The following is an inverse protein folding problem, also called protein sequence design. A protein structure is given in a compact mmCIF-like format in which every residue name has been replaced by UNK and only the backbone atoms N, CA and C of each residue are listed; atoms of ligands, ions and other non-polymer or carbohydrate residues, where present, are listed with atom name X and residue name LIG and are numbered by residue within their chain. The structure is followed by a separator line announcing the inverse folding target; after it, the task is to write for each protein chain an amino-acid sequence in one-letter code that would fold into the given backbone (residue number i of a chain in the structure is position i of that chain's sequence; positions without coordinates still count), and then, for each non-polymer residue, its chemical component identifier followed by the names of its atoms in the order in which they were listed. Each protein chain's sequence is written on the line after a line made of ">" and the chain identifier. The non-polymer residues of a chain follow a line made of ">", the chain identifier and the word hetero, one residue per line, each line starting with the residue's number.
data_IF_865709116858
#
_entry.id   IF_865709116858
#
_cell.length_a   1.000
_cell.length_b   1.000
_cell.length_c   1.000
_cell.angle_alpha   90.00
_cell.angle_beta   90.00
_cell.angle_gamma   90.00
#
_symmetry.space_group_name_H-M   'P 1'
#
loop_
_entity.id
_entity.type
_entity.pdbx_description
1 polymer ?
#
# COMPACT_ATOMS: atom_id res chain seq x y z
N UNK A 1 24.02 -5.72 -14.68
CA UNK A 1 22.75 -6.76 -14.91
C UNK A 1 22.44 -6.05 -16.25
N UNK A 2 22.26 -6.88 -17.49
CA UNK A 2 21.69 -6.36 -18.51
C UNK A 2 19.92 -6.09 -17.98
N UNK A 3 19.93 -4.62 -18.35
CA UNK A 3 18.22 -4.15 -17.99
C UNK A 3 17.55 -4.88 -19.10
N UNK A 4 16.48 -5.23 -18.97
CA UNK A 4 14.85 -5.22 -19.14
C UNK A 4 14.73 -4.20 -20.24
N UNK A 5 13.87 -3.89 -21.20
CA UNK A 5 13.92 -3.18 -22.31
C UNK A 5 12.77 -2.53 -21.51
N UNK A 6 12.78 -1.10 -21.43
CA UNK A 6 11.43 -0.11 -20.76
C UNK A 6 9.96 -0.94 -21.45
N UNK A 7 9.34 -0.39 -20.41
CA UNK A 7 7.77 -0.83 -20.87
C UNK A 7 7.03 0.11 -21.69
N UNK A 8 6.56 0.03 -22.66
CA UNK A 8 4.94 0.76 -23.49
C UNK A 8 4.10 1.28 -22.34
N UNK A 9 3.40 2.45 -22.37
CA UNK A 9 2.62 3.12 -21.42
C UNK A 9 1.32 2.11 -21.14
N UNK A 10 1.00 2.06 -22.52
CA UNK A 10 -0.03 1.06 -22.27
C UNK A 10 0.16 -0.87 -21.65
N UNK A 11 1.14 -1.32 -21.89
CA UNK A 11 2.12 -2.40 -21.27
C UNK A 11 1.71 -1.96 -19.68
N UNK A 12 2.53 -0.91 -19.27
CA UNK A 12 2.27 -0.22 -17.80
C UNK A 12 1.11 -0.18 -17.40
N UNK A 13 0.17 0.38 -18.08
CA UNK A 13 -1.10 0.67 -17.62
C UNK A 13 -1.78 -0.59 -17.59
N UNK A 14 -2.10 -1.87 -18.31
CA UNK A 14 -2.45 -2.90 -18.09
C UNK A 14 -1.74 -4.17 -17.29
N UNK A 15 -0.88 -4.02 -16.56
CA UNK A 15 0.06 -4.29 -15.55
C UNK A 15 -0.83 -3.70 -14.22
N UNK A 16 -0.42 -2.47 -14.02
CA UNK A 16 -1.30 -1.85 -13.06
C UNK A 16 -2.43 -2.27 -12.71
N UNK A 17 -3.24 -1.55 -14.08
CA UNK A 17 -4.65 -2.17 -13.57
C UNK A 17 -5.13 -4.07 -13.25
N UNK A 18 -4.35 -4.69 -13.68
CA UNK A 18 -3.86 -6.51 -13.34
C UNK A 18 -3.71 -6.60 -12.08
N UNK A 19 -2.60 -6.20 -11.67
CA UNK A 19 -2.20 -6.01 -10.08
C UNK A 19 -3.11 -5.18 -8.98
N UNK A 20 -3.56 -4.37 -9.17
CA UNK A 20 -4.79 -3.37 -8.45
C UNK A 20 -5.84 -4.14 -8.45
N UNK A 21 -6.06 -4.85 -9.56
CA UNK A 21 -7.78 -5.55 -9.70
C UNK A 21 -7.70 -7.01 -9.07
N UNK A 22 -6.50 -7.39 -8.92
CA UNK A 22 -5.88 -8.84 -8.19
C UNK A 22 -6.02 -8.51 -6.25
N UNK A 23 -5.31 -7.30 -6.48
CA UNK A 23 -5.27 -7.07 -4.87
C UNK A 23 -6.59 -6.54 -4.43
N UNK A 24 -7.19 -6.07 -4.94
CA UNK A 24 -8.62 -5.29 -4.55
C UNK A 24 -9.24 -6.82 -4.36
N UNK A 25 -9.36 -7.83 -5.52
CA UNK A 25 -10.72 -8.84 -5.17
C UNK A 25 -9.89 -9.43 -3.80
N UNK A 26 -8.35 -9.76 -3.61
CA UNK A 26 -7.79 -10.91 -2.58
C UNK A 26 -8.55 -9.79 -1.36
N UNK A 27 -8.46 -8.79 -1.18
CA UNK A 27 -8.87 -7.55 -0.24
C UNK A 27 -10.77 -8.11 0.19
N UNK A 28 -11.01 -7.60 -0.40
CA UNK A 28 -12.71 -7.86 -0.43
C UNK A 28 -13.22 -8.75 -0.20
N UNK A 29 -12.53 -9.93 -0.66
CA UNK A 29 -12.86 -11.56 -0.67
C UNK A 29 -12.51 -12.20 0.99
N UNK A 30 -11.45 -11.42 1.05
CA UNK A 30 -10.96 -11.69 2.95
C UNK A 30 -11.79 -11.29 4.17
N UNK A 31 -12.21 -9.82 3.80
CA UNK A 31 -13.03 -9.02 4.58
C UNK A 31 -14.00 -9.75 4.90
N UNK A 32 -14.63 -10.22 3.37
CA UNK A 32 -16.12 -10.80 3.20
C UNK A 32 -16.14 -12.23 3.98
N UNK A 33 -15.01 -13.04 4.15
CA UNK A 33 -14.62 -14.32 4.91
C UNK A 33 -14.48 -13.83 6.23
N UNK A 34 -14.19 -12.40 6.92
CA UNK A 34 -13.84 -12.28 8.06
C UNK A 34 -15.03 -11.70 8.75
N UNK A 35 -16.13 -10.90 7.88
CA UNK A 35 -17.41 -10.55 8.49
C UNK A 35 -18.26 -12.00 8.60
N UNK A 36 -18.43 -12.59 7.61
CA UNK A 36 -19.07 -14.35 7.77
C UNK A 36 -19.12 -15.27 8.87
N UNK A 37 -18.02 -14.98 9.05
CA UNK A 37 -17.18 -16.29 10.22
C UNK A 37 -16.42 -15.94 11.27
N UNK A 38 -16.04 -14.89 11.47
CA UNK A 38 -15.66 -14.40 12.51
C UNK A 38 -16.99 -13.29 13.33
N UNK A 39 -16.46 -14.12 15.15
CA UNK A 39 -17.06 -12.88 16.02
C UNK A 39 -16.76 -11.30 16.24
N UNK A 40 -17.74 -10.09 16.07
CA UNK A 40 -17.09 -9.16 15.98
C UNK A 40 -16.24 -9.12 17.70
N UNK A 41 -15.13 -7.78 17.75
CA UNK A 41 -14.81 -7.48 18.61
C UNK A 41 -13.99 -9.01 19.71
N UNK A 42 -13.92 -10.33 19.36
CA UNK A 42 -13.67 -11.13 19.87
C UNK A 42 -12.55 -11.88 19.65
N UNK A 43 -11.66 -12.68 19.94
CA UNK A 43 -10.06 -12.77 19.30
C UNK A 43 -10.52 -14.37 18.92
N UNK A 44 -10.04 -14.66 17.80
CA UNK A 44 -9.87 -16.35 17.57
C UNK A 44 -8.50 -16.19 17.31
N UNK A 45 -7.69 -17.08 18.13
CA UNK A 45 -6.75 -17.52 17.76
C UNK A 45 -6.62 -18.47 17.27
N UNK A 46 -5.30 -18.20 16.08
CA UNK A 46 -4.07 -19.14 14.66
C UNK A 46 -3.39 -19.69 15.32
N UNK A 47 -2.54 -19.00 15.63
CA UNK A 47 -1.26 -19.17 16.01
C UNK A 47 -1.18 -18.62 17.70
N UNK A 48 -1.39 -18.84 18.39
CA UNK A 48 -1.34 -18.71 20.01
C UNK A 48 -1.67 -17.14 19.99
N UNK A 49 -0.52 -16.45 20.29
CA UNK A 49 -0.18 -14.73 20.70
C UNK A 49 0.23 -14.07 19.19
N UNK A 50 0.83 -15.30 18.58
CA UNK A 50 1.65 -14.61 17.26
C UNK A 50 0.29 -14.18 16.39
N UNK A 51 -0.54 -14.94 16.22
CA UNK A 51 -1.56 -15.01 15.29
C UNK A 51 -2.98 -14.60 15.49
N UNK A 52 -3.87 -13.86 15.24
CA UNK A 52 -5.09 -13.95 16.01
C UNK A 52 -6.16 -13.22 14.60
N UNK A 53 -7.35 -13.85 14.81
CA UNK A 53 -8.47 -13.37 13.96
C UNK A 53 -8.86 -12.46 15.02
N UNK A 54 -9.27 -11.18 14.51
CA UNK A 54 -9.97 -9.98 15.49
C UNK A 54 -10.82 -9.04 14.72
N UNK A 55 -12.24 -9.26 14.57
CA UNK A 55 -12.75 -8.57 13.62
C UNK A 55 -13.65 -7.49 14.16
N UNK A 56 -13.02 -6.34 13.35
CA UNK A 56 -13.47 -4.84 14.04
C UNK A 56 -14.02 -4.14 12.64
N UNK A 57 -14.66 -3.15 12.80
CA UNK A 57 -15.40 -2.02 11.90
C UNK A 57 -14.49 -0.46 12.41
N UNK A 58 -13.15 -0.02 11.58
CA UNK A 58 -12.82 0.99 12.03
C UNK A 58 -12.46 2.22 11.34
N UNK A 59 -13.75 3.06 12.02
CA UNK A 59 -13.84 4.55 11.34
C UNK A 59 -12.74 5.19 11.32
N UNK A 60 -11.98 5.44 12.27
CA UNK A 60 -10.46 5.92 12.27
C UNK A 60 -9.16 5.38 11.12
N UNK A 61 -8.35 5.98 11.47
CA UNK A 61 -7.05 5.21 10.93
C UNK A 61 -6.11 4.64 12.13
N UNK A 62 -5.37 3.92 12.18
CA UNK A 62 -4.65 3.46 13.08
C UNK A 62 -4.85 4.11 14.38
N UNK A 63 -4.60 3.09 15.48
CA UNK A 63 -5.17 3.99 16.87
C UNK A 63 -6.34 5.10 17.42
N UNK A 64 -7.56 4.70 16.53
CA UNK A 64 -8.53 5.45 17.02
C UNK A 64 -8.30 6.75 16.15
N UNK A 65 -7.28 7.72 15.71
CA UNK A 65 -7.04 8.82 15.06
C UNK A 65 -8.29 8.99 14.14
N UNK A 66 -8.84 10.36 14.08
CA UNK A 66 -9.97 10.65 13.06
C UNK A 66 -10.98 9.92 13.24
N UNK A 67 -11.57 9.69 14.12
CA UNK A 67 -13.01 8.40 13.86
C UNK A 67 -14.13 9.48 13.92
N UNK A 68 -14.30 10.97 14.00
CA UNK A 68 -15.07 12.12 14.09
C UNK A 68 -14.83 12.59 12.56
N UNK A 69 -13.80 12.37 11.86
CA UNK A 69 -13.24 12.75 10.60
C UNK A 69 -13.14 11.79 9.18
N UNK A 70 -13.44 10.46 9.68
CA UNK A 70 -13.42 9.84 8.50
C UNK A 70 -13.43 10.19 7.27
N UNK A 71 -14.41 11.03 6.80
CA UNK A 71 -14.14 11.63 5.52
C UNK A 71 -12.72 11.71 4.82
N UNK A 72 -12.12 12.17 5.75
CA UNK A 72 -10.63 13.14 5.16
C UNK A 72 -9.82 11.38 4.78
N UNK A 73 -9.94 10.47 5.42
CA UNK A 73 -9.32 9.27 5.22
C UNK A 73 -10.21 9.28 3.42
N UNK A 74 -11.14 9.22 3.37
CA UNK A 74 -11.63 8.46 1.92
C UNK A 74 -11.67 9.89 0.86
N UNK A 75 -10.98 11.12 1.14
CA UNK A 75 -10.54 11.82 0.63
C UNK A 75 -9.11 11.66 0.35
N UNK A 76 -8.52 11.16 1.24
CA UNK A 76 -6.86 10.77 0.85
C UNK A 76 -6.52 9.80 0.16
N UNK A 77 -7.22 8.70 0.20
CA UNK A 77 -7.37 7.24 -0.99
C UNK A 77 -7.65 7.52 -1.57
N UNK A 78 -9.42 8.50 -1.85
CA UNK A 78 -9.36 9.16 -3.04
C UNK A 78 -8.43 9.92 -4.50
N UNK A 79 -7.95 10.79 -3.78
CA UNK A 79 -7.07 11.26 -4.03
C UNK A 79 -5.44 10.57 -4.65
N UNK A 80 -4.85 9.63 -3.62
CA UNK A 80 -4.19 8.34 -4.38
C UNK A 80 -4.51 7.59 -5.33
N UNK A 81 -6.00 6.72 -5.62
CA UNK A 81 -6.52 6.18 -6.21
C UNK A 81 -6.54 7.12 -7.81
N UNK A 82 -6.79 8.27 -7.57
CA UNK A 82 -6.63 8.82 -8.83
C UNK A 82 -5.12 8.93 -9.32
N UNK A 83 -4.26 9.72 -8.45
CA UNK A 83 -2.57 9.85 -8.93
C UNK A 83 -1.76 8.70 -9.42
N UNK A 84 -2.37 7.70 -9.42
CA UNK A 84 -1.10 6.59 -8.98
C UNK A 84 -1.49 6.54 -10.63
N UNK A 85 -2.75 6.22 -11.08
CA UNK A 85 -2.92 5.97 -12.61
C UNK A 85 -2.48 6.88 -13.63
N UNK A 86 -2.37 8.42 -13.17
CA UNK A 86 -2.32 9.69 -13.49
C UNK A 86 -0.34 9.60 -13.80
N UNK A 87 -0.33 9.32 -12.72
CA UNK A 87 1.74 9.47 -12.88
C UNK A 87 2.23 7.85 -14.13
N UNK A 88 1.22 6.91 -13.52
CA UNK A 88 1.52 5.37 -14.18
C UNK A 88 1.20 5.85 -16.10
N UNK A 89 0.31 6.11 -16.12
CA UNK A 89 0.25 7.04 -17.73
C UNK A 89 1.39 8.26 -18.35
N UNK A 90 1.84 9.01 -17.52
CA UNK A 90 2.97 9.50 -17.82
C UNK A 90 3.86 9.47 -17.62
N UNK A 91 4.13 8.85 -16.68
CA UNK A 91 5.68 8.39 -16.36
C UNK A 91 6.20 7.23 -16.30
N UNK A 92 5.79 6.29 -16.08
CA UNK A 92 5.96 4.92 -15.37
C UNK A 92 6.44 4.34 -16.68
N UNK A 93 7.58 3.78 -16.96
CA UNK A 93 8.54 2.82 -18.17
C UNK A 93 9.13 1.86 -17.39
N UNK A 94 9.29 1.76 -16.15
CA UNK A 94 9.76 0.78 -15.70
C UNK A 94 9.08 -0.55 -14.76
N UNK A 95 9.29 -1.47 -15.00
CA UNK A 95 8.57 -2.69 -14.49
C UNK A 95 8.34 -2.44 -12.81
N UNK A 96 9.22 -2.49 -12.07
CA UNK A 96 9.20 -2.20 -11.20
C UNK A 96 8.54 -1.47 -10.48
N UNK A 97 8.14 -0.29 -11.15
CA UNK A 97 7.85 0.76 -10.98
C UNK A 97 5.92 0.39 -10.69
N UNK A 98 6.08 -0.05 -12.45
CA UNK A 98 4.77 -0.86 -12.43
C UNK A 98 3.86 -2.09 -11.82
N UNK A 99 4.69 -2.47 -11.17
CA UNK A 99 4.50 -3.25 -10.02
C UNK A 99 3.60 -2.89 -8.42
N UNK A 100 4.87 -2.13 -8.51
CA UNK A 100 4.60 -1.92 -6.99
C UNK A 100 3.41 -0.54 -7.38
N UNK A 101 3.57 -0.01 -8.16
CA UNK A 101 2.36 1.25 -7.89
C UNK A 101 1.15 0.27 -8.23
N UNK A 102 0.78 -0.72 -8.62
CA UNK A 102 -0.38 -1.64 -9.12
C UNK A 102 -0.85 -2.28 -8.02
N UNK A 103 0.07 -2.93 -7.07
CA UNK A 103 0.11 -3.33 -6.17
C UNK A 103 -0.53 -2.71 -4.80
N UNK A 104 0.34 -1.07 -5.05
CA UNK A 104 0.19 -0.04 -3.75
C UNK A 104 -2.02 0.10 -4.28
N UNK A 105 -1.75 0.08 -5.20
CA UNK A 105 -3.22 1.11 -5.82
C UNK A 105 -4.46 0.15 -5.78
N UNK A 106 -4.04 -1.33 -5.45
CA UNK A 106 -5.01 -2.32 -5.20
C UNK A 106 -5.38 -2.23 -3.84
N UNK A 107 -4.32 -2.14 -3.04
CA UNK A 107 -4.39 -1.86 -0.96
C UNK A 107 -5.47 -0.63 -1.27
N UNK A 108 -5.00 0.62 -1.59
CA UNK A 108 -5.72 1.64 -1.51
C UNK A 108 -6.92 1.61 -2.33
N UNK A 109 -7.46 1.05 -3.23
CA UNK A 109 -9.08 0.75 -3.41
C UNK A 109 -9.65 -0.11 -2.66
N UNK A 110 -9.03 -1.08 -2.38
CA UNK A 110 -10.01 -1.88 -0.69
C UNK A 110 -10.33 -1.12 0.30
N UNK A 111 -9.46 -0.64 0.76
CA UNK A 111 -9.66 0.50 1.53
C UNK A 111 -10.18 1.65 1.31
N UNK A 112 -10.00 2.52 0.05
CA UNK A 112 -11.11 3.13 -0.34
C UNK A 112 -12.85 2.62 -0.88
N UNK A 113 -12.90 1.23 -0.93
CA UNK A 113 -14.40 0.57 -1.37
C UNK A 113 -15.03 0.69 0.02
N UNK A 114 -14.60 0.26 0.58
CA UNK A 114 -15.45 0.18 2.34
C UNK A 114 -15.72 1.65 2.92
N UNK A 115 -14.87 2.49 2.61
CA UNK A 115 -14.62 3.79 2.80
C UNK A 115 -16.07 5.14 2.14
N UNK A 116 -16.41 3.71 0.64
CA UNK A 116 -17.61 4.66 0.08
C UNK A 116 -18.60 3.93 0.10
N UNK A 117 -18.67 2.28 0.26
CA UNK A 117 -19.53 1.73 0.26
C UNK A 117 -20.58 0.81 1.59
N UNK A 118 -19.22 0.77 2.56
CA UNK A 118 -20.25 0.10 4.26
C UNK A 118 -20.74 0.99 4.87
N UNK A 119 -21.36 0.73 6.08
CA UNK A 119 -21.88 1.93 6.77
C UNK A 119 -21.15 2.49 7.60
N UNK A 120 -20.95 3.63 8.28
CA UNK A 120 -22.88 4.09 7.91
C UNK A 120 -23.11 4.71 6.82
N UNK A 121 -22.26 5.04 5.84
CA UNK A 121 -22.73 5.43 4.63
C UNK A 121 -21.29 6.12 3.54
N UNK A 122 -21.91 6.72 2.17
CA UNK A 122 -20.99 6.88 1.53
C UNK A 122 -19.92 7.87 1.97
N UNK A 123 -19.03 7.69 1.59
CA UNK A 123 -17.85 8.64 2.03
C UNK A 123 -17.08 8.09 3.57
N UNK A 124 -17.89 7.96 4.66
CA UNK A 124 -17.48 7.70 5.86
C UNK A 124 -18.38 6.08 6.46
N UNK A 125 -17.84 5.11 5.08
CA UNK A 125 -18.23 4.05 5.84
C UNK A 125 -17.15 3.44 6.86
N UNK A 126 -16.82 2.35 7.33
CA UNK A 126 -15.97 1.85 8.12
C UNK A 126 -14.74 0.45 7.42
N UNK A 127 -13.70 0.46 7.68
CA UNK A 127 -12.78 -0.55 6.92
C UNK A 127 -12.72 -1.46 7.88
N UNK A 128 -12.95 -2.78 7.01
CA UNK A 128 -13.24 -3.86 8.12
C UNK A 128 -11.42 -4.34 8.12
N UNK A 129 -10.96 -4.81 9.82
CA UNK A 129 -10.13 -5.08 10.04
C UNK A 129 -10.26 -6.55 10.61
N UNK A 130 -9.22 -7.55 10.54
CA UNK A 130 -9.61 -8.57 11.05
C UNK A 130 -8.13 -8.96 11.29
N UNK A 131 -7.07 -8.61 11.03
CA UNK A 131 -5.87 -9.36 11.23
C UNK A 131 -4.91 -8.64 12.66
N UNK A 132 -5.15 -9.50 13.60
CA UNK A 132 -3.83 -9.20 14.74
C UNK A 132 -2.94 -10.18 15.35
N UNK A 133 -2.44 -9.05 15.38
CA UNK A 133 -0.69 -9.74 15.72
C UNK A 133 -0.02 -8.91 17.16
N UNK A 134 -0.90 -9.83 18.31
CA UNK A 134 -0.25 -8.83 19.50
C UNK A 134 1.41 -8.59 19.56
N UNK A 135 2.22 -9.07 19.50
CA UNK A 135 3.46 -9.46 19.30
C UNK A 135 3.93 -8.22 18.61
N UNK A 136 3.52 -7.96 17.68
CA UNK A 136 4.77 -6.86 16.92
C UNK A 136 4.43 -5.31 17.22
N UNK A 137 3.54 -5.38 18.48
CA UNK A 137 3.76 -3.82 19.16
C UNK A 137 4.35 -3.47 20.26
N UNK A 138 5.21 -3.78 20.76
CA UNK A 138 6.05 -3.62 21.83
C UNK A 138 5.48 -2.79 22.72
N UNK A 139 4.83 -3.27 23.78
CA UNK A 139 4.09 -2.73 24.57
C UNK A 139 2.99 -1.77 24.54
N UNK A 140 2.29 -1.54 22.87
CA UNK A 140 1.48 -0.58 22.86
C UNK A 140 0.18 -1.14 22.63
N UNK A 141 -0.94 -0.60 22.30
CA UNK A 141 -2.38 -1.11 21.73
C UNK A 141 -2.02 -1.84 20.08
N UNK A 142 -2.12 -2.92 20.09
CA UNK A 142 -1.80 -3.40 19.13
C UNK A 142 -2.76 -2.97 17.78
N UNK A 143 -2.23 -2.59 16.65
CA UNK A 143 -3.02 -2.14 15.31
C UNK A 143 -3.88 -3.64 14.71
N UNK A 144 -4.97 -3.72 14.84
CA UNK A 144 -5.48 -4.36 13.75
C UNK A 144 -5.93 -4.05 12.47
N UNK A 145 -5.53 -4.80 11.61
CA UNK A 145 -5.33 -4.63 9.82
C UNK A 145 -6.15 -5.53 8.80
N UNK A 146 -5.76 -5.10 7.70
CA UNK A 146 -6.39 -5.77 6.22
C UNK A 146 -5.22 -6.26 5.73
N UNK A 147 -5.96 -7.10 4.53
CA UNK A 147 -4.86 -6.96 3.22
C UNK A 147 -4.85 -5.97 2.45
N UNK A 148 -5.70 -5.12 2.23
CA UNK A 148 -5.05 -3.48 1.90
C UNK A 148 -4.17 -3.12 2.96
N UNK A 149 -4.12 -2.81 3.98
CA UNK A 149 -3.15 -2.52 5.29
C UNK A 149 -1.45 -2.98 4.42
N UNK A 150 -1.44 -4.27 4.14
CA UNK A 150 -0.07 -5.28 4.03
C UNK A 150 0.12 -4.43 2.64
N UNK A 151 -0.32 -4.08 1.93
CA UNK A 151 0.23 -3.98 0.24
C UNK A 151 -0.12 -2.63 0.10
N UNK A 152 -0.38 -2.12 1.57
CA UNK A 152 -0.61 -0.40 1.08
C UNK A 152 1.29 -0.03 1.96
N UNK A 153 1.43 -0.69 2.88
CA UNK A 153 3.05 -0.47 4.21
C UNK A 153 3.78 -1.43 3.15
N UNK A 154 3.42 -2.32 2.80
CA UNK A 154 4.84 -2.99 1.83
C UNK A 154 4.93 -2.42 0.85
N UNK A 155 4.21 -1.88 -0.10
CA UNK A 155 5.15 -1.05 -1.31
C UNK A 155 4.80 0.40 -0.97
N UNK A 156 4.87 0.51 0.19
CA UNK A 156 5.27 1.94 0.58
C UNK A 156 6.79 1.69 0.88
N UNK A 157 7.34 0.91 1.86
CA UNK A 157 8.59 0.65 1.48
C UNK A 157 9.61 0.41 0.95
N UNK A 158 8.59 -0.31 -0.06
CA UNK A 158 9.36 -0.43 -1.71
C UNK A 158 9.68 1.05 -2.32
N UNK A 159 8.43 2.27 -2.27
CA UNK A 159 8.56 3.00 -2.68
C UNK A 159 9.63 3.76 -2.08
N UNK A 160 9.83 3.82 -0.89
CA UNK A 160 11.22 4.13 -0.28
C UNK A 160 12.04 4.18 -0.81
N UNK A 161 12.41 2.32 -0.89
CA UNK A 161 13.45 2.22 -1.15
C UNK A 161 13.95 2.08 -3.07
N UNK A 162 13.34 2.47 -3.54
CA UNK A 162 13.21 2.63 -5.10
C UNK A 162 13.96 3.96 -5.11
N UNK A 163 12.91 5.23 -4.31
CA UNK A 163 13.88 6.47 -4.39
C UNK A 163 15.02 6.57 -3.27
N UNK A 164 15.46 5.91 -2.49
CA UNK A 164 16.94 6.00 -2.00
C UNK A 164 17.74 5.28 -2.50
N UNK A 165 17.27 4.99 -3.43
CA UNK A 165 18.26 3.68 -4.21
C UNK A 165 18.40 4.63 -5.35
N UNK A 166 17.99 5.85 -5.84
CA UNK A 166 18.07 6.77 -7.05
C UNK A 166 17.23 6.19 -8.30
N UNK A 167 16.43 5.19 -7.98
CA UNK A 167 15.71 4.46 -9.43
C UNK A 167 14.59 5.42 -10.00
N UNK A 168 14.49 5.79 -11.21
CA UNK A 168 13.39 6.69 -11.62
C UNK A 168 12.27 5.74 -12.16
N UNK A 169 10.95 6.76 -12.21
CA UNK A 169 10.00 6.28 -12.91
C UNK A 169 10.16 5.29 -14.41
N UNK A 170 11.22 5.53 -14.68
CA UNK A 170 11.52 5.19 -16.42
C UNK A 170 12.23 3.87 -16.40
N UNK A 171 13.11 3.76 -15.43
CA UNK A 171 13.74 2.55 -14.63
C UNK A 171 15.24 3.04 -14.70
N UNK A 172 15.78 3.84 -15.08
CA UNK A 172 17.39 4.69 -15.19
C UNK A 172 17.32 5.08 -13.75
N UNK A 173 18.44 4.85 -13.58
CA UNK A 173 19.37 5.14 -12.09
C UNK A 173 20.24 6.68 -12.06
N UNK A 174 19.90 7.02 -10.90
CA UNK A 174 20.52 8.50 -10.90
C UNK A 174 21.73 8.08 -10.61
N UNK A 175 23.52 8.19 -11.43
CA UNK A 175 24.65 7.61 -11.39
C UNK A 175 25.11 8.87 -10.51
N UNK A 176 25.17 8.15 -8.89
CA UNK A 176 25.94 8.66 -7.82
C UNK A 176 27.20 9.24 -8.01
N UNK A 177 27.68 10.59 -8.25
CA UNK A 177 28.78 10.70 -9.01
C UNK A 177 29.60 10.77 -7.75
N UNK A 178 30.67 9.86 -7.66
CA UNK A 178 31.66 9.37 -6.77
C UNK A 178 32.26 11.00 -7.21
N UNK A 179 32.48 11.90 -6.03
CA UNK A 179 33.01 13.21 -5.66
C UNK A 179 34.58 12.98 -5.75
N UNK A 180 35.30 13.47 -7.12
CA UNK A 180 36.31 13.51 -7.77
C UNK A 180 37.41 14.10 -6.48
N UNK A 181 38.47 13.16 -6.37
CA UNK A 181 39.67 13.51 -5.21
C UNK A 181 39.96 14.54 -6.08
N UNK A 182 40.55 16.04 -5.21
CA UNK A 182 41.19 16.80 -5.55
C UNK A 182 42.55 16.26 -5.96
N UNK A 183 42.90 16.78 -7.39
CA UNK A 183 43.95 16.91 -8.25
C UNK A 183 45.42 16.60 -7.62
N UNK A 184 45.73 15.33 -7.87
CA UNK A 184 46.89 15.57 -8.08
C UNK A 184 48.33 16.27 -8.55
N UNK A 185 48.30 17.51 -8.24
CA UNK A 185 48.98 18.61 -9.57
C UNK A 185 50.70 18.00 -8.99
N UNK A 186 50.94 17.33 -10.64
CA UNK A 186 52.08 17.49 -10.78
C UNK A 186 53.46 18.35 -11.27
N UNK A 187 54.01 18.65 -9.80
CA UNK A 187 55.01 19.13 -9.72
C UNK A 187 56.42 18.67 -10.92
N UNK A 188 56.27 19.49 -11.68
CA UNK A 188 57.58 19.34 -12.56
C UNK A 188 58.94 19.40 -11.95
#
# INVERSE_FOLDING_TARGET
>A
MRGRAPLHTAAAGILVAILAASVLAADQLSKYLAIENLPLREAVPVWGEFLQWYLVYNPGAAFSLGEEYTWIFTIALGAVAVAIPVIVVRSVRSRVWAVTLGLLLGGVLGNLFDRLFREPGFGVGHVVDFILTPWMWFWMNPAIYNVADMFIVTMMVVVAVLILRGVRLDGTREHRETPAEPGEQVKD
#
